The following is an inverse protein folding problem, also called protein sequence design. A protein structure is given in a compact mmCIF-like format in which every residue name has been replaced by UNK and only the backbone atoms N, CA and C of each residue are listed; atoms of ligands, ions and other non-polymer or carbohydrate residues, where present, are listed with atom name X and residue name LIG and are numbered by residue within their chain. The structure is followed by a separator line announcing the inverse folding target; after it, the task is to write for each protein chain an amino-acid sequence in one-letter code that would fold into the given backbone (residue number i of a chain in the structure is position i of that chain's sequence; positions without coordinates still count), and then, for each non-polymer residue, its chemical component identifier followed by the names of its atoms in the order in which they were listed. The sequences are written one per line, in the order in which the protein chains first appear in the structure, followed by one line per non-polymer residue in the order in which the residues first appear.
data_IF_212903815925
#
_entry.id   IF_212903815925
#
_cell.length_a   1.000
_cell.length_b   1.000
_cell.length_c   1.000
_cell.angle_alpha   90.00
_cell.angle_beta   90.00
_cell.angle_gamma   90.00
#
_symmetry.space_group_name_H-M   'P 1'
#
loop_
_entity.id
_entity.type
_entity.pdbx_description
1 polymer ?
#
# COMPACT_ATOMS: atom_id res chain seq x y z
N UNK A 1 28.07 19.73 -7.83
CA UNK A 1 27.15 19.76 -7.00
C UNK A 1 26.10 18.60 -8.00
N UNK A 2 26.00 17.16 -7.17
CA UNK A 2 25.57 15.67 -7.69
C UNK A 2 23.93 15.81 -7.12
N UNK A 3 23.18 15.95 -7.95
CA UNK A 3 21.49 15.57 -7.09
C UNK A 3 21.89 14.10 -7.27
N UNK A 4 22.05 13.52 -6.21
CA UNK A 4 22.39 12.03 -5.54
C UNK A 4 20.48 12.09 -6.00
N UNK A 5 20.07 11.90 -7.14
CA UNK A 5 18.86 10.97 -7.50
C UNK A 5 18.80 9.49 -6.84
N UNK A 6 18.24 9.50 -5.24
CA UNK A 6 18.41 8.15 -4.49
C UNK A 6 17.61 7.25 -5.65
N UNK A 7 18.04 6.04 -6.20
CA UNK A 7 17.24 5.20 -7.19
C UNK A 7 16.09 4.67 -6.07
N UNK A 8 15.21 4.82 -5.95
CA UNK A 8 13.83 4.79 -5.52
C UNK A 8 14.00 3.43 -5.79
N UNK A 9 14.55 2.30 -4.80
CA UNK A 9 14.70 0.99 -4.56
C UNK A 9 13.11 0.78 -5.05
N UNK A 10 12.13 0.65 -5.84
CA UNK A 10 10.61 0.03 -6.39
C UNK A 10 10.50 -1.50 -5.59
N UNK A 11 11.73 -1.91 -5.24
CA UNK A 11 11.09 -3.26 -4.74
C UNK A 11 10.30 -2.80 -3.02
N UNK A 12 9.45 -2.37 -3.33
CA UNK A 12 8.17 -3.02 -2.47
C UNK A 12 8.66 -4.69 -2.12
N UNK A 13 8.81 -4.69 -0.68
CA UNK A 13 8.45 -6.21 -0.58
C UNK A 13 7.59 -7.04 -1.85
N UNK A 14 8.35 -8.15 -2.21
CA UNK A 14 7.69 -9.19 -3.70
C UNK A 14 6.38 -8.90 -3.14
N UNK A 15 5.53 -9.02 -2.16
CA UNK A 15 4.30 -9.56 -1.51
C UNK A 15 3.62 -8.13 -1.86
N UNK A 16 3.76 -7.36 -1.91
CA UNK A 16 3.34 -5.78 -2.11
C UNK A 16 2.60 -5.56 -3.66
N UNK A 17 3.34 -6.26 -4.34
CA UNK A 17 2.69 -6.12 -6.05
C UNK A 17 1.55 -6.97 -6.18
N UNK A 18 1.45 -8.28 -4.83
CA UNK A 18 0.36 -9.05 -5.14
C UNK A 18 -0.93 -8.96 -4.57
N UNK A 19 -0.52 -7.54 -3.15
CA UNK A 19 -1.61 -7.56 -2.87
C UNK A 19 -2.34 -5.94 -3.39
N UNK A 20 -1.41 -5.57 -4.16
CA UNK A 20 -2.56 -4.11 -4.62
C UNK A 20 -3.16 -4.12 -5.73
N UNK A 21 -2.89 -5.50 -6.81
CA UNK A 21 -3.32 -6.05 -7.83
C UNK A 21 -4.57 -6.68 -7.24
N UNK A 22 -4.98 -6.89 -5.99
CA UNK A 22 -6.41 -7.26 -5.72
C UNK A 22 -6.33 -9.29 -5.37
N UNK A 23 -5.50 -9.88 -4.52
CA UNK A 23 -5.42 -10.72 -3.87
C UNK A 23 -5.94 -9.96 -2.50
N UNK A 24 -7.38 -10.52 -2.35
CA UNK A 24 -7.59 -10.65 -0.99
C UNK A 24 -7.56 -12.24 -0.72
N UNK A 25 -6.28 -11.99 0.54
CA UNK A 25 -6.18 -13.51 1.33
C UNK A 25 -7.01 -13.01 2.56
N UNK A 26 -8.02 -14.11 2.05
CA UNK A 26 -8.78 -14.79 3.15
C UNK A 26 -8.15 -15.86 3.91
N UNK A 27 -7.21 -15.46 4.78
CA UNK A 27 -6.88 -16.19 5.93
C UNK A 27 -7.93 -15.98 6.51
N UNK A 28 -8.76 -16.81 6.54
CA UNK A 28 -10.13 -17.55 7.55
C UNK A 28 -9.41 -17.91 8.78
N UNK A 29 -9.53 -18.69 9.92
CA UNK A 29 -9.31 -19.53 10.56
C UNK A 29 -10.06 -20.76 10.02
N UNK A 30 -8.94 -21.99 9.42
CA UNK A 30 -9.78 -23.15 8.89
C UNK A 30 -10.23 -23.77 10.41
N UNK A 31 -11.74 -24.24 10.73
CA UNK A 31 -12.19 -24.98 11.06
C UNK A 31 -11.09 -26.15 12.01
N UNK A 32 -11.07 -25.82 12.63
CA UNK A 32 -10.30 -27.20 13.19
C UNK A 32 -11.04 -28.36 13.88
N UNK A 33 -10.74 -29.90 12.90
CA UNK A 33 -11.58 -30.98 13.24
C UNK A 33 -11.25 -31.58 14.53
N UNK A 34 -12.25 -31.57 15.49
CA UNK A 34 -12.11 -32.23 16.68
C UNK A 34 -13.55 -32.51 16.90
N UNK A 35 -13.69 -34.18 16.61
CA UNK A 35 -12.99 -35.32 16.85
C UNK A 35 -13.87 -35.88 17.58
N UNK A 36 -14.59 -37.16 17.76
CA UNK A 36 -15.28 -37.53 18.39
C UNK A 36 -14.60 -38.34 19.86
N UNK A 37 -15.52 -38.43 20.55
CA UNK A 37 -15.57 -38.72 21.99
C UNK A 37 -15.15 -40.60 21.87
N UNK A 38 -13.84 -40.68 22.50
CA UNK A 38 -12.93 -42.18 22.48
C UNK A 38 -12.39 -42.39 23.11
N UNK A 39 -12.49 -43.03 24.86
CA UNK A 39 -11.21 -43.41 25.85
C UNK A 39 -10.41 -44.69 25.21
N UNK A 40 -9.46 -44.18 25.41
CA UNK A 40 -8.23 -44.98 26.03
C UNK A 40 -7.24 -44.47 26.48
N UNK A 41 -6.94 -44.84 28.22
CA UNK A 41 -5.45 -44.90 28.57
C UNK A 41 -4.51 -45.98 28.18
N UNK A 42 -3.20 -45.83 27.68
CA UNK A 42 -2.01 -46.56 27.88
C UNK A 42 -0.87 -46.02 27.71
N UNK A 43 0.07 -46.24 28.78
CA UNK A 43 1.20 -44.89 29.20
C UNK A 43 2.38 -45.81 28.24
N UNK A 44 3.10 -45.17 27.16
CA UNK A 44 4.30 -45.44 26.48
C UNK A 44 5.00 -43.87 26.99
N UNK A 45 6.10 -44.32 27.71
CA UNK A 45 7.56 -43.04 27.34
C UNK A 45 8.27 -44.93 27.15
N UNK A 46 9.79 -44.70 26.33
CA UNK A 46 10.56 -43.55 26.79
C UNK A 46 10.93 -42.90 25.11
N UNK A 47 12.16 -42.02 24.75
CA UNK A 47 12.88 -41.45 24.57
C UNK A 47 12.97 -40.92 22.69
N UNK A 48 13.75 -40.42 22.96
CA UNK A 48 14.05 -39.63 21.29
C UNK A 48 13.39 -37.76 21.25
N UNK A 49 14.56 -36.79 21.67
CA UNK A 49 14.65 -35.92 20.51
C UNK A 49 13.85 -34.27 21.31
N UNK A 50 13.63 -34.02 22.41
CA UNK A 50 13.40 -32.59 22.74
C UNK A 50 13.85 -31.59 21.19
N UNK A 51 14.02 -31.79 19.99
CA UNK A 51 13.88 -30.58 19.24
C UNK A 51 12.87 -29.71 19.46
N UNK A 52 12.53 -29.07 20.69
CA UNK A 52 11.69 -27.92 21.00
C UNK A 52 12.02 -26.86 19.56
N UNK A 53 11.28 -26.81 18.69
CA UNK A 53 11.10 -25.76 17.68
C UNK A 53 10.74 -24.46 18.39
N UNK A 54 11.43 -23.77 18.22
CA UNK A 54 11.46 -22.38 18.31
C UNK A 54 10.51 -22.47 17.40
N UNK A 55 9.25 -22.10 17.93
CA UNK A 55 8.24 -21.07 16.91
C UNK A 55 8.24 -19.78 17.04
N UNK A 56 9.05 -20.10 16.18
CA UNK A 56 9.42 -18.89 15.56
C UNK A 56 8.63 -17.57 15.53
N UNK A 57 7.84 -16.86 16.66
CA UNK A 57 6.65 -16.16 16.50
C UNK A 57 6.88 -15.05 15.28
N UNK A 58 6.94 -15.62 14.09
CA UNK A 58 7.12 -14.60 13.07
C UNK A 58 6.28 -13.86 13.45
N UNK A 59 7.38 -12.44 13.94
CA UNK A 59 6.21 -10.78 14.31
C UNK A 59 5.38 -10.71 12.96
N UNK A 60 4.09 -10.83 13.13
CA UNK A 60 3.20 -10.38 12.02
C UNK A 60 3.12 -9.41 11.10
N UNK A 61 4.26 -9.13 10.37
CA UNK A 61 4.30 -8.00 8.96
C UNK A 61 2.82 -7.30 9.39
N UNK A 62 3.08 -5.79 9.64
CA UNK A 62 1.86 -5.39 9.56
C UNK A 62 1.91 -4.74 8.46
N UNK A 63 -0.10 -5.96 7.92
CA UNK A 63 -0.28 -5.05 6.71
C UNK A 63 -0.13 -3.80 5.76
N UNK A 64 0.43 -3.73 4.45
CA UNK A 64 0.82 -2.19 3.95
C UNK A 64 -0.87 -1.78 3.93
N UNK A 65 -1.28 -1.64 4.10
CA UNK A 65 -2.85 -1.30 4.23
C UNK A 65 -2.50 -0.56 5.90
N UNK A 66 -1.98 -0.75 6.22
CA UNK A 66 -1.56 -0.04 8.01
C UNK A 66 -0.81 1.27 7.39
N UNK A 67 -0.19 1.28 6.59
CA UNK A 67 0.33 2.00 6.36
C UNK A 67 -0.02 3.55 4.90
N UNK A 68 -1.31 3.10 4.53
CA UNK A 68 -1.83 3.45 4.05
C UNK A 68 -2.70 4.83 4.75
N UNK A 69 -2.05 6.04 3.92
CA UNK A 69 -2.14 7.95 4.42
C UNK A 69 -3.46 8.06 3.62
N UNK A 70 -4.47 8.96 3.98
CA UNK A 70 -5.34 9.54 3.70
C UNK A 70 -5.02 10.73 3.22
N UNK A 71 -5.34 12.02 2.28
CA UNK A 71 -5.06 13.23 2.19
C UNK A 71 -6.21 13.73 1.35
N UNK A 72 -6.99 15.20 1.98
CA UNK A 72 -7.88 16.06 1.22
C UNK A 72 -6.89 17.10 0.88
N UNK A 73 -7.02 17.44 -0.50
CA UNK A 73 -5.89 18.34 -1.14
C UNK A 73 -6.70 19.66 -1.86
N UNK A 74 -6.31 20.38 -1.94
CA UNK A 74 -6.57 21.69 -2.65
C UNK A 74 -5.11 22.45 -3.52
N UNK A 75 -5.31 23.21 -4.51
CA UNK A 75 -4.60 24.28 -5.15
C UNK A 75 -5.07 25.46 -5.51
N UNK A 76 -6.36 25.74 -4.67
CA UNK A 76 -6.61 26.97 -4.83
C UNK A 76 -6.43 27.76 -6.10
N UNK A 77 -6.71 26.94 -7.18
CA UNK A 77 -7.26 27.29 -9.03
C UNK A 77 -5.86 28.06 -9.50
N UNK A 78 -4.05 27.42 -8.99
CA UNK A 78 -3.41 27.59 -9.67
C UNK A 78 -3.36 27.03 -10.85
N UNK A 79 -4.16 26.46 -11.64
CA UNK A 79 -4.59 25.53 -13.00
C UNK A 79 -5.00 24.67 -12.39
N UNK A 80 -4.94 23.10 -13.40
CA UNK A 80 -4.65 22.10 -13.45
C UNK A 80 -3.89 21.44 -12.51
N UNK A 81 -4.20 20.19 -11.62
CA UNK A 81 -3.79 19.38 -10.11
C UNK A 81 -2.04 19.30 -10.69
N UNK A 82 -1.68 18.76 -12.01
CA UNK A 82 -0.05 18.61 -12.96
C UNK A 82 0.70 20.18 -12.31
N UNK A 83 0.15 21.27 -12.51
CA UNK A 83 1.09 22.86 -12.38
C UNK A 83 1.48 22.07 -11.04
N UNK A 84 1.21 22.08 -9.59
CA UNK A 84 0.80 21.97 -8.57
C UNK A 84 1.69 20.72 -7.64
N UNK A 85 1.36 19.01 -8.69
CA UNK A 85 1.97 18.12 -8.11
C UNK A 85 2.48 17.26 -9.33
N UNK A 86 3.18 17.11 -9.85
CA UNK A 86 3.96 16.26 -10.50
C UNK A 86 3.33 14.78 -10.53
N UNK A 87 2.55 13.68 -11.42
CA UNK A 87 2.18 12.49 -11.44
C UNK A 87 3.14 11.15 -12.08
N UNK A 88 3.87 11.02 -11.67
CA UNK A 88 4.94 10.11 -12.57
C UNK A 88 4.20 8.53 -12.40
N UNK A 89 5.02 8.06 -13.46
CA UNK A 89 4.73 6.12 -13.35
C UNK A 89 4.09 6.04 -14.84
N UNK A 90 2.70 4.66 -14.03
CA UNK A 90 1.98 4.44 -14.69
C UNK A 90 1.90 2.90 -15.35
N UNK A 91 0.91 2.47 -15.79
CA UNK A 91 0.21 0.35 -15.86
C UNK A 91 1.23 0.87 -17.25
N UNK A 92 1.29 1.75 -18.42
CA UNK A 92 2.17 1.50 -19.36
C UNK A 92 3.68 1.59 -19.30
N UNK A 93 4.06 2.17 -18.38
CA UNK A 93 5.96 1.68 -17.84
C UNK A 93 6.10 0.24 -16.98
N UNK A 94 4.93 -0.28 -16.84
CA UNK A 94 4.97 -0.89 -15.62
C UNK A 94 5.17 -0.88 -14.61
N UNK A 95 5.00 0.66 -13.83
CA UNK A 95 4.91 1.04 -12.63
C UNK A 95 3.32 1.51 -12.41
N UNK A 96 3.59 1.42 -10.54
CA UNK A 96 2.18 2.77 -10.15
C UNK A 96 2.62 3.92 -10.27
N UNK A 97 1.33 4.68 -10.52
CA UNK A 97 1.26 6.03 -10.33
C UNK A 97 1.61 6.23 -8.81
N UNK A 98 2.70 7.42 -9.06
CA UNK A 98 3.20 7.79 -7.89
C UNK A 98 3.44 9.68 -8.23
N UNK A 99 3.36 10.07 -6.63
CA UNK A 99 3.52 11.55 -6.64
C UNK A 99 5.47 12.02 -7.11
N UNK A 100 5.53 12.67 -7.72
CA UNK A 100 6.72 13.35 -8.47
C UNK A 100 7.26 14.78 -7.43
N UNK A 101 7.53 15.60 -8.04
CA UNK A 101 8.20 17.46 -7.64
C UNK A 101 6.60 17.65 -7.46
N UNK A 102 6.39 18.89 -5.74
CA UNK A 102 5.59 19.29 -5.59
C UNK A 102 5.20 20.55 -5.17
N UNK A 103 4.50 21.88 -5.07
CA UNK A 103 4.47 23.16 -4.81
C UNK A 103 4.11 22.65 -3.63
N UNK A 104 4.45 22.81 -2.23
CA UNK A 104 3.97 22.42 -0.70
C UNK A 104 3.15 24.18 -0.84
N UNK A 105 3.71 25.21 -1.63
CA UNK A 105 3.25 26.60 -1.04
C UNK A 105 1.84 26.63 -1.63
N UNK A 106 1.89 25.84 -2.96
CA UNK A 106 0.18 26.47 -3.70
C UNK A 106 -0.78 25.08 -3.00
N UNK A 107 -0.48 24.16 -2.16
CA UNK A 107 -0.95 22.88 -1.73
C UNK A 107 -1.61 23.22 -0.59
N UNK A 108 -2.89 23.27 -0.12
CA UNK A 108 -3.95 23.66 0.80
C UNK A 108 -3.87 21.76 1.52
N UNK A 109 -3.39 21.39 2.55
CA UNK A 109 -4.26 20.22 2.88
C UNK A 109 -5.36 20.67 4.30
N UNK A 110 -6.55 19.82 3.88
CA UNK A 110 -7.75 19.94 4.69
C UNK A 110 -7.96 18.72 5.52
N UNK A 111 -7.72 17.77 5.30
CA UNK A 111 -7.65 16.39 6.29
C UNK A 111 -6.05 15.91 6.06
N UNK A 112 -5.66 15.34 7.32
CA UNK A 112 -4.34 14.09 6.97
C UNK A 112 -3.07 15.00 6.98
N UNK A 113 -2.00 14.72 6.66
CA UNK A 113 -0.42 15.14 5.98
C UNK A 113 -0.68 14.91 4.56
N UNK A 114 0.41 16.30 3.97
CA UNK A 114 0.34 16.03 2.85
C UNK A 114 1.30 14.92 2.44
N UNK A 115 1.14 14.24 1.52
CA UNK A 115 2.10 13.01 1.04
C UNK A 115 3.31 13.36 0.60
N UNK A 116 4.13 12.61 0.30
CA UNK A 116 5.31 12.92 0.49
C UNK A 116 6.07 12.48 -0.70
N UNK A 117 6.89 13.19 -1.69
CA UNK A 117 7.78 12.75 -2.69
C UNK A 117 8.47 11.33 -3.06
N UNK A 118 7.90 10.57 -4.19
CA UNK A 118 7.77 9.08 -4.23
C UNK A 118 6.75 8.06 -3.78
N UNK A 119 5.56 8.90 -2.95
CA UNK A 119 4.57 8.04 -2.45
C UNK A 119 3.66 7.52 -3.73
N UNK A 120 3.60 6.27 -3.66
CA UNK A 120 2.53 5.59 -4.36
C UNK A 120 1.06 5.83 -4.07
N UNK A 121 0.57 6.83 -5.63
CA UNK A 121 -1.34 6.97 -5.79
C UNK A 121 -1.41 5.67 -5.39
N UNK A 122 -2.81 5.37 -4.87
CA UNK A 122 -3.78 4.06 -4.51
C UNK A 122 -4.87 4.65 -5.07
N UNK A 123 -5.70 5.37 -4.44
CA UNK A 123 -7.35 5.97 -4.73
C UNK A 123 -7.31 7.56 -4.92
N UNK A 124 -8.01 8.17 -5.61
CA UNK A 124 -8.49 9.09 -5.63
C UNK A 124 -10.29 9.58 -5.61
N UNK A 125 -10.93 10.03 -4.86
CA UNK A 125 -11.65 10.09 -4.40
C UNK A 125 -12.73 8.98 -4.29
N UNK A 126 -12.10 7.58 -3.93
CA UNK A 126 -12.12 6.50 -3.62
C UNK A 126 -12.29 5.77 -5.09
N UNK A 127 -11.72 6.19 -5.90
CA UNK A 127 -11.56 5.44 -7.53
C UNK A 127 -9.66 5.26 -7.58
N UNK A 128 -10.01 3.86 -7.86
CA UNK A 128 -8.77 3.19 -7.55
C UNK A 128 -8.06 3.36 -8.67
N UNK A 129 -6.65 3.84 -8.74
CA UNK A 129 -5.84 4.34 -9.62
C UNK A 129 -4.09 3.46 -10.22
N UNK A 130 -3.92 2.83 -8.91
CA UNK A 130 -2.80 1.80 -8.72
C UNK A 130 -2.63 1.02 -9.99
N UNK A 131 -3.61 0.55 -11.07
CA UNK A 131 -2.98 -0.19 -12.12
C UNK A 131 -3.78 0.78 -13.48
N UNK A 132 -3.66 1.71 -13.09
CA UNK A 132 -4.27 3.23 -14.44
C UNK A 132 -2.91 3.37 -15.30
N UNK A 133 -2.99 3.61 -16.27
CA UNK A 133 -1.92 4.89 -17.26
C UNK A 133 -1.84 5.96 -16.54
N UNK A 134 -0.79 6.61 -16.84
CA UNK A 134 -0.44 8.21 -16.34
C UNK A 134 -1.58 9.04 -16.49
N UNK A 135 -1.75 8.61 -18.23
CA UNK A 135 -2.89 9.67 -18.60
C UNK A 135 -4.19 8.83 -18.13
N UNK A 136 -5.22 7.62 -17.93
CA UNK A 136 -5.84 7.88 -17.37
C UNK A 136 -5.97 7.92 -16.07
N UNK A 137 -4.84 8.54 -15.17
CA UNK A 137 -4.60 8.88 -13.95
C UNK A 137 -5.00 10.24 -13.89
N UNK A 138 -4.30 11.10 -14.50
CA UNK A 138 -4.85 12.42 -14.97
C UNK A 138 -6.37 12.34 -15.01
N UNK A 139 -7.10 12.04 -15.97
CA UNK A 139 -8.27 11.98 -16.29
C UNK A 139 -8.98 11.64 -15.01
N UNK A 140 -8.43 10.67 -14.35
CA UNK A 140 -9.47 10.47 -13.60
C UNK A 140 -9.23 11.81 -11.79
N UNK A 141 -8.18 12.08 -11.94
CA UNK A 141 -7.86 13.51 -11.00
C UNK A 141 -8.34 14.70 -11.56
N UNK A 142 -8.62 14.58 -12.50
CA UNK A 142 -9.51 16.29 -13.54
C UNK A 142 -10.65 16.00 -13.67
N UNK A 143 -11.19 14.69 -13.35
CA UNK A 143 -12.72 14.52 -13.25
C UNK A 143 -13.41 15.24 -11.95
N UNK A 144 -12.50 15.15 -10.82
CA UNK A 144 -13.25 15.93 -9.53
C UNK A 144 -12.75 17.11 -9.48
N UNK A 145 -13.38 17.64 -8.50
CA UNK A 145 -13.27 19.13 -8.13
C UNK A 145 -12.37 19.34 -6.67
N UNK A 146 -11.70 20.21 -6.19
CA UNK A 146 -11.16 20.54 -5.14
C UNK A 146 -11.87 20.80 -4.05
N UNK A 147 -11.77 19.93 -2.97
CA UNK A 147 -10.63 19.12 -2.47
C UNK A 147 -10.47 17.73 -2.76
N UNK A 148 -10.07 17.14 -3.70
CA UNK A 148 -9.32 15.88 -3.96
C UNK A 148 -8.94 14.78 -2.57
N UNK A 149 -9.79 13.69 -2.44
CA UNK A 149 -8.97 13.00 -1.21
C UNK A 149 -7.95 11.98 -1.89
N UNK A 150 -6.98 11.98 -1.68
CA UNK A 150 -5.63 10.67 -2.23
C UNK A 150 -5.66 9.96 -1.19
N UNK A 151 -5.24 8.61 -1.70
CA UNK A 151 -4.58 7.48 -0.56
C UNK A 151 -3.60 7.14 -1.19
N UNK A 152 -2.34 7.35 -0.38
CA UNK A 152 -0.79 7.00 -0.93
C UNK A 152 -0.32 6.21 0.06
N UNK A 153 0.78 5.60 -0.04
CA UNK A 153 1.64 4.61 0.40
C UNK A 153 2.71 5.46 0.19
N UNK A 154 3.57 4.69 1.25
CA UNK A 154 5.09 4.96 1.19
C UNK A 154 5.58 3.58 0.98
N UNK A 155 6.60 3.76 -0.26
CA UNK A 155 7.14 2.54 -1.28
C UNK A 155 7.85 1.73 -0.38
#
# INVERSE_FOLDING_TARGET
MKSSLASADWRLEENAWCLLLGAENKAGPGPSPCGESGRCQLRAEPRGDDESSMSKVLKRKKHWSAKVRECAVSWGGAGEFGSVVELLGGAEHGLFPFLGHMDLDALVCHVGSLPYYGDVLLEVNGTPVSGLTNRDTHAVIRHFREPIRIKTVKP
#
